data_IF_555993465372
#
_entry.id   IF_555993465372
#
_cell.length_a   1.000
_cell.length_b   1.000
_cell.length_c   1.000
_cell.angle_alpha   90.00
_cell.angle_beta   90.00
_cell.angle_gamma   90.00
#
_symmetry.space_group_name_H-M   'P 1'
#
loop_
_entity.id
_entity.type
_entity.pdbx_description
1 polymer ?
#
# COMPACT_ATOMS: atom_id res chain seq x y z
N UNK A 1 -7.80 3.45 78.73
CA UNK A 1 -6.62 3.35 77.65
C UNK A 1 -6.75 2.68 76.69
N UNK A 2 -7.19 3.34 75.52
CA UNK A 2 -7.00 2.89 74.16
C UNK A 2 -7.11 1.37 73.71
N UNK A 3 -7.92 0.44 73.12
CA UNK A 3 -8.01 1.34 71.11
C UNK A 3 -8.75 0.27 71.04
N UNK A 4 -9.85 0.54 69.79
CA UNK A 4 -10.66 1.03 68.61
C UNK A 4 -9.32 0.25 67.65
N UNK A 5 -10.58 -0.30 66.62
CA UNK A 5 -10.19 -0.82 65.36
C UNK A 5 -9.74 -2.38 64.71
N UNK A 6 -10.20 -2.95 63.92
CA UNK A 6 -11.44 -2.59 62.60
C UNK A 6 -10.41 -3.94 61.65
N UNK A 7 -11.28 -4.99 61.30
CA UNK A 7 -11.54 -5.54 59.98
C UNK A 7 -9.98 -6.06 59.17
N UNK A 8 -9.62 -7.06 59.10
CA UNK A 8 -9.53 -7.58 57.25
C UNK A 8 -9.11 -8.94 57.33
N UNK A 9 -10.14 -9.71 56.98
CA UNK A 9 -9.53 -11.63 56.56
C UNK A 9 -8.80 -10.54 54.93
N UNK A 10 -7.53 -10.61 55.09
CA UNK A 10 -6.38 -10.84 53.97
C UNK A 10 -6.88 -12.06 53.12
N UNK A 11 -7.75 -11.87 52.12
CA UNK A 11 -7.76 -13.07 51.07
C UNK A 11 -6.19 -12.54 50.26
N UNK A 12 -5.21 -13.91 50.77
CA UNK A 12 -4.39 -14.40 49.35
C UNK A 12 -4.86 -14.74 48.19
N UNK A 13 -5.68 -13.57 47.48
CA UNK A 13 -5.50 -13.58 46.00
C UNK A 13 -4.60 -13.63 45.74
N UNK A 14 -3.95 -14.87 45.18
CA UNK A 14 -2.32 -15.43 44.63
C UNK A 14 -3.40 -15.34 43.18
N UNK A 15 -3.47 -14.45 42.66
CA UNK A 15 -3.98 -14.62 41.11
C UNK A 15 -2.40 -14.81 40.46
N UNK A 16 -2.43 -16.30 40.29
CA UNK A 16 -0.87 -16.59 39.18
C UNK A 16 -2.08 -16.20 38.08
N UNK A 17 -1.51 -15.08 37.08
CA UNK A 17 -2.13 -15.62 35.86
C UNK A 17 -1.26 -16.20 34.89
N UNK A 18 -2.48 -17.41 34.83
CA UNK A 18 -2.43 -18.47 33.64
C UNK A 18 -1.90 -17.78 32.28
N UNK A 19 -1.18 -17.17 31.83
CA UNK A 19 -1.18 -16.59 30.60
C UNK A 19 -0.15 -17.47 30.19
N UNK A 20 -0.42 -18.65 29.45
CA UNK A 20 0.23 -19.54 28.65
C UNK A 20 -0.30 -19.01 27.56
N UNK A 21 0.29 -17.95 26.78
CA UNK A 21 0.25 -18.01 25.13
C UNK A 21 1.68 -18.77 24.62
N UNK A 22 1.65 -19.84 24.22
CA UNK A 22 2.80 -20.47 23.87
C UNK A 22 2.86 -20.17 21.98
N UNK A 23 4.10 -20.06 21.67
CA UNK A 23 4.51 -19.36 20.71
C UNK A 23 4.60 -18.05 21.05
N UNK A 24 5.40 -17.03 21.43
CA UNK A 24 5.50 -15.92 20.65
C UNK A 24 6.88 -16.36 20.23
N UNK A 25 6.21 -15.91 18.56
CA UNK A 25 7.93 -16.23 17.53
C UNK A 25 8.44 -15.11 17.53
N UNK A 26 9.66 -15.77 18.08
CA UNK A 26 10.83 -13.96 17.69
C UNK A 26 10.27 -12.69 16.61
N UNK A 27 9.85 -11.30 17.64
CA UNK A 27 9.68 -10.43 16.46
C UNK A 27 10.37 -10.26 15.22
N UNK A 28 12.01 -10.69 15.65
CA UNK A 28 13.08 -10.71 14.63
C UNK A 28 12.36 -11.72 13.77
N UNK A 29 11.98 -13.06 13.92
CA UNK A 29 12.04 -13.82 13.46
C UNK A 29 10.71 -13.85 12.01
N UNK A 30 9.68 -13.19 13.13
CA UNK A 30 8.38 -12.69 12.49
C UNK A 30 8.16 -12.05 11.30
N UNK A 31 9.63 -10.46 11.71
CA UNK A 31 9.26 -9.24 10.92
C UNK A 31 9.29 -9.55 9.36
N UNK A 32 8.29 -9.05 8.08
CA UNK A 32 8.88 -9.01 7.04
C UNK A 32 9.46 -7.96 6.16
N UNK A 33 10.13 -7.18 7.21
CA UNK A 33 11.33 -6.45 6.94
C UNK A 33 12.44 -6.87 6.64
N UNK A 34 12.98 -7.77 7.76
CA UNK A 34 14.02 -8.76 7.27
C UNK A 34 14.27 -9.40 6.11
N UNK A 35 13.16 -9.66 5.25
CA UNK A 35 12.68 -9.92 3.69
C UNK A 35 13.46 -8.97 2.94
N UNK A 36 14.59 -8.64 2.41
CA UNK A 36 14.29 -6.95 1.41
C UNK A 36 13.28 -7.59 0.46
N UNK A 37 13.45 -8.60 -0.41
CA UNK A 37 12.63 -9.42 -1.28
C UNK A 37 11.11 -9.27 -1.06
N UNK A 38 10.74 -9.62 0.23
CA UNK A 38 9.30 -9.77 0.27
C UNK A 38 8.67 -8.75 0.87
N UNK A 39 9.61 -7.61 1.42
CA UNK A 39 9.42 -6.33 1.66
C UNK A 39 9.41 -5.25 0.55
N UNK A 40 9.84 -5.64 -0.41
CA UNK A 40 10.04 -4.87 -1.93
C UNK A 40 8.80 -5.08 -2.60
N UNK A 41 8.45 -6.61 -2.90
CA UNK A 41 7.23 -7.06 -3.26
C UNK A 41 6.22 -6.46 -2.69
N UNK A 42 6.18 -6.43 -1.13
CA UNK A 42 4.54 -5.78 -0.76
C UNK A 42 4.34 -4.67 -1.24
N UNK A 43 5.94 -3.62 -1.42
CA UNK A 43 5.88 -2.33 -1.86
C UNK A 43 5.26 -2.21 -2.93
N UNK A 44 5.27 -3.12 -4.13
CA UNK A 44 4.98 -2.61 -5.61
C UNK A 44 3.47 -3.28 -5.58
N UNK A 45 2.68 -4.03 -4.83
CA UNK A 45 1.50 -4.09 -4.93
C UNK A 45 0.98 -2.94 -4.22
N UNK A 46 1.48 -2.30 -3.31
CA UNK A 46 1.19 -1.39 -2.75
C UNK A 46 1.33 0.26 -3.27
N UNK A 47 1.61 0.33 -5.10
CA UNK A 47 2.33 1.08 -5.47
C UNK A 47 1.15 1.71 -6.36
N UNK A 48 0.96 2.75 -6.46
CA UNK A 48 -0.31 3.13 -7.42
C UNK A 48 0.01 2.66 -8.87
N UNK A 49 -0.82 2.36 -9.29
CA UNK A 49 -0.89 1.56 -10.70
C UNK A 49 -1.88 3.09 -11.61
N UNK A 50 -0.64 3.76 -12.29
CA UNK A 50 -1.17 4.57 -13.04
C UNK A 50 -1.78 4.23 -14.48
N UNK A 51 -1.74 2.80 -15.55
CA UNK A 51 -1.87 2.74 -16.56
C UNK A 51 -3.48 2.58 -16.69
N UNK A 52 -4.41 2.79 -15.73
CA UNK A 52 -5.65 3.22 -16.01
C UNK A 52 -6.23 4.58 -17.31
N UNK A 53 -5.26 5.21 -17.38
CA UNK A 53 -5.27 6.46 -18.00
C UNK A 53 -4.28 6.80 -18.91
N UNK A 54 -3.23 5.15 -19.50
CA UNK A 54 -2.66 5.92 -20.25
C UNK A 54 -2.72 6.27 -21.75
N UNK A 55 -4.30 6.37 -22.14
CA UNK A 55 -5.12 6.71 -23.60
C UNK A 55 -4.98 8.15 -23.18
N UNK A 56 -5.14 9.07 -21.87
CA UNK A 56 -4.77 10.42 -21.85
C UNK A 56 -3.87 11.24 -22.04
N UNK A 57 -2.92 10.67 -20.81
CA UNK A 57 -2.24 11.02 -19.96
C UNK A 57 -0.47 10.69 -20.36
N UNK A 58 -0.85 9.25 -21.48
CA UNK A 58 0.21 8.41 -22.30
C UNK A 58 1.65 7.93 -21.43
N UNK A 59 1.16 7.88 -20.41
CA UNK A 59 2.45 6.90 -18.91
C UNK A 59 1.83 6.76 -17.99
N UNK A 60 2.14 5.28 -17.89
CA UNK A 60 1.78 4.38 -17.04
C UNK A 60 2.53 4.72 -15.32
N UNK A 61 3.58 6.04 -15.19
CA UNK A 61 4.37 6.28 -14.22
C UNK A 61 2.95 7.30 -12.94
N UNK A 62 2.18 7.63 -13.56
CA UNK A 62 1.06 8.34 -12.82
C UNK A 62 -0.08 8.45 -13.35
N UNK A 63 -1.09 9.10 -12.88
CA UNK A 63 -2.80 9.01 -13.50
C UNK A 63 -2.83 10.38 -13.26
N UNK A 64 -3.82 11.38 -14.05
CA UNK A 64 -4.95 12.38 -13.69
C UNK A 64 -5.70 11.84 -12.64
N UNK A 65 -5.59 12.62 -11.40
CA UNK A 65 -6.82 12.45 -10.64
C UNK A 65 -8.55 13.28 -10.83
N UNK A 66 -9.34 12.40 -11.21
CA UNK A 66 -10.62 12.80 -11.40
C UNK A 66 -11.16 14.05 -10.25
N UNK A 67 -12.03 15.09 -10.88
CA UNK A 67 -12.34 15.25 -12.19
C UNK A 67 -11.82 15.69 -13.35
N UNK A 68 -11.20 15.81 -14.02
CA UNK A 68 -10.36 16.99 -14.99
C UNK A 68 -11.03 17.16 -16.36
N UNK A 69 -10.85 17.97 -17.18
CA UNK A 69 -11.34 18.45 -18.61
C UNK A 69 -10.17 17.39 -19.45
N UNK A 70 -10.88 17.28 -21.17
CA UNK A 70 -9.79 16.90 -22.39
C UNK A 70 -10.62 18.00 -23.09
N UNK A 71 -9.59 17.92 -24.31
CA UNK A 71 -10.26 18.45 -25.77
C UNK A 71 -9.75 17.27 -26.82
N UNK A 72 -11.01 16.90 -27.17
CA UNK A 72 -10.90 15.51 -28.64
C UNK A 72 -11.66 16.52 -29.34
N UNK A 73 -11.32 16.44 -30.78
CA UNK A 73 -11.50 16.79 -31.95
C UNK A 73 -11.88 18.10 -31.88
N UNK A 74 -11.49 19.18 -31.04
CA UNK A 74 -11.91 20.95 -30.58
C UNK A 74 -12.99 20.78 -30.32
N UNK A 75 -13.47 19.44 -28.97
CA UNK A 75 -15.18 19.35 -27.83
C UNK A 75 -14.06 19.12 -26.75
N UNK A 76 -15.13 19.91 -26.15
CA UNK A 76 -14.37 19.78 -24.42
C UNK A 76 -15.13 18.49 -23.73
N UNK A 77 -14.34 17.31 -23.05
CA UNK A 77 -15.33 16.75 -22.33
C UNK A 77 -14.62 16.97 -20.86
N UNK A 78 -16.37 16.52 -19.98
CA UNK A 78 -15.66 16.30 -18.66
C UNK A 78 -15.13 14.64 -17.87
N UNK A 79 -14.39 14.65 -17.52
CA UNK A 79 -13.89 13.27 -17.35
C UNK A 79 -14.07 13.02 -15.65
N UNK A 80 -15.00 12.42 -15.34
CA UNK A 80 -15.07 12.56 -13.56
C UNK A 80 -15.12 11.07 -13.10
N UNK A 81 -14.69 10.24 -13.87
CA UNK A 81 -14.60 8.90 -13.09
C UNK A 81 -13.73 7.73 -14.86
N UNK A 82 -13.29 6.74 -13.88
CA UNK A 82 -12.97 5.51 -14.92
C UNK A 82 -13.47 5.13 -16.10
N UNK A 83 -14.94 4.77 -15.56
CA UNK A 83 -15.66 4.67 -17.23
C UNK A 83 -15.71 5.47 -18.27
N UNK A 84 -15.86 7.05 -18.01
CA UNK A 84 -15.15 8.12 -19.36
C UNK A 84 -14.21 7.83 -20.07
N UNK A 85 -13.12 7.18 -19.25
CA UNK A 85 -12.12 6.95 -20.03
C UNK A 85 -12.34 5.43 -21.40
N UNK A 86 -13.29 4.61 -21.19
CA UNK A 86 -13.57 3.37 -22.08
C UNK A 86 -13.84 3.93 -23.66
N UNK A 87 -14.34 5.19 -23.48
CA UNK A 87 -14.32 5.89 -25.15
C UNK A 87 -13.23 6.41 -26.01
N UNK A 88 -12.24 6.47 -25.50
CA UNK A 88 -10.79 6.72 -25.87
C UNK A 88 -10.19 5.49 -26.33
N UNK A 89 -9.52 5.92 -27.56
CA UNK A 89 -8.32 5.01 -28.07
C UNK A 89 -7.16 5.35 -27.90
N UNK A 90 -6.03 4.80 -28.23
CA UNK A 90 -5.27 5.27 -28.85
C UNK A 90 -4.55 5.53 -29.73
N UNK A 91 -4.00 6.45 -29.77
CA UNK A 91 -3.53 7.64 -30.95
C UNK A 91 -4.84 8.46 -31.17
N UNK A 92 -5.52 8.93 -30.60
CA UNK A 92 -6.60 9.72 -30.77
C UNK A 92 -5.88 11.15 -30.19
N UNK A 93 -5.54 12.12 -30.75
CA UNK A 93 -5.09 13.58 -30.44
C UNK A 93 -6.42 14.27 -29.03
N UNK A 94 -6.09 13.75 -27.89
CA UNK A 94 -6.12 14.12 -26.49
C UNK A 94 -5.69 14.94 -25.89
N UNK A 95 -6.58 16.27 -25.29
CA UNK A 95 -5.26 17.18 -24.65
C UNK A 95 -6.20 17.75 -23.48
N UNK A 96 -5.56 17.04 -22.04
CA UNK A 96 -5.72 17.32 -20.89
C UNK A 96 -5.86 19.02 -20.66
N UNK A 97 -6.86 19.55 -19.74
CA UNK A 97 -7.53 21.05 -19.94
C UNK A 97 -6.28 21.29 -18.60
N UNK A 98 -5.76 22.05 -18.72
CA UNK A 98 -4.60 22.43 -17.30
C UNK A 98 -5.53 23.82 -16.82
N UNK A 99 -5.41 23.88 -15.14
CA UNK A 99 -4.38 22.76 -14.39
C UNK A 99 -5.09 21.26 -14.59
N UNK A 100 -4.16 20.52 -13.81
CA UNK A 100 -4.64 19.10 -13.50
C UNK A 100 -3.82 18.48 -12.37
N UNK A 101 -4.42 18.10 -11.71
CA UNK A 101 -4.10 17.14 -10.18
C UNK A 101 -3.48 15.54 -11.02
N UNK A 102 -2.13 15.43 -10.52
CA UNK A 102 -1.86 14.00 -10.73
C UNK A 102 -1.48 13.56 -9.70
N UNK A 103 -1.30 11.96 -9.41
CA UNK A 103 -0.89 10.67 -8.55
C UNK A 103 0.27 10.37 -9.20
N UNK A 104 1.11 10.10 -8.92
CA UNK A 104 2.59 8.83 -9.05
C UNK A 104 2.44 8.12 -8.07
N UNK A 105 3.19 7.14 -8.89
CA UNK A 105 3.32 5.34 -8.27
C UNK A 105 3.43 5.51 -6.66
N UNK A 106 4.11 6.64 -6.06
CA UNK A 106 4.59 6.45 -4.63
C UNK A 106 3.17 7.64 -3.91
N UNK A 107 2.24 7.73 -4.29
CA UNK A 107 1.25 8.06 -4.17
C UNK A 107 1.10 9.47 -3.47
N UNK A 108 2.71 10.31 -3.99
CA UNK A 108 2.41 11.69 -4.28
C UNK A 108 1.54 12.46 -4.88
N UNK A 109 1.21 13.85 -5.33
CA UNK A 109 0.56 14.42 -5.90
C UNK A 109 0.79 15.77 -5.88
N UNK A 110 0.72 15.98 -7.15
CA UNK A 110 0.86 17.11 -7.42
C UNK A 110 0.67 18.00 -9.08
N UNK A 111 0.27 19.33 -8.50
CA UNK A 111 -0.51 19.96 -9.57
C UNK A 111 -0.35 20.25 -10.45
N UNK A 112 -0.05 19.93 -12.07
CA UNK A 112 0.75 20.52 -12.97
C UNK A 112 0.25 22.02 -13.69
N UNK A 113 0.56 22.62 -14.29
CA UNK A 113 -0.09 23.83 -14.60
C UNK A 113 0.14 23.80 -16.32
N UNK A 114 1.13 23.28 -16.66
CA UNK A 114 0.81 23.49 -18.52
C UNK A 114 0.99 21.82 -18.76
N UNK A 115 0.88 21.85 -20.28
CA UNK A 115 1.27 20.76 -21.04
C UNK A 115 2.75 20.43 -20.97
N UNK A 116 3.78 21.24 -21.42
CA UNK A 116 5.59 21.09 -21.53
C UNK A 116 6.08 20.52 -19.98
N UNK A 117 5.23 20.72 -18.84
CA UNK A 117 5.37 20.06 -17.56
C UNK A 117 4.84 18.44 -17.43
N UNK A 118 3.68 18.31 -18.23
CA UNK A 118 3.25 16.64 -18.52
C UNK A 118 4.14 15.90 -19.39
N UNK A 119 4.39 16.97 -20.75
CA UNK A 119 5.70 15.75 -21.64
C UNK A 119 6.97 15.45 -21.39
N UNK A 120 7.18 16.44 -20.14
CA UNK A 120 8.79 15.81 -19.33
C UNK A 120 8.52 14.92 -18.29
N UNK A 121 7.09 14.69 -17.52
CA UNK A 121 7.31 13.79 -16.90
C UNK A 121 6.96 12.27 -17.76
N UNK A 122 6.34 12.66 -19.16
CA UNK A 122 6.39 11.48 -19.72
C UNK A 122 7.46 10.95 -20.27
N UNK A 123 8.27 11.97 -20.81
CA UNK A 123 9.88 11.67 -21.23
C UNK A 123 10.44 11.12 -20.23
N UNK A 124 10.08 11.25 -18.88
CA UNK A 124 11.52 10.82 -17.81
C UNK A 124 10.63 9.81 -17.13
N UNK A 125 9.61 9.16 -17.74
CA UNK A 125 8.66 7.60 -17.31
C UNK A 125 9.55 6.78 -18.39
N UNK A 126 9.02 7.42 -19.49
CA UNK A 126 9.76 6.34 -20.90
C UNK A 126 11.49 6.44 -20.82
N UNK A 127 11.99 7.07 -19.93
CA UNK A 127 13.80 6.68 -19.86
C UNK A 127 13.82 5.84 -18.61
N UNK A 128 12.99 5.80 -17.93
CA UNK A 128 13.05 4.91 -16.67
C UNK A 128 13.31 5.45 -15.62
N UNK A 129 13.05 6.86 -15.17
CA UNK A 129 14.00 7.91 -14.73
C UNK A 129 12.94 8.02 -13.04
N UNK A 130 11.84 7.08 -13.21
CA UNK A 130 10.20 7.30 -12.21
C UNK A 130 10.18 6.02 -12.02
N UNK A 131 9.60 5.53 -10.98
CA UNK A 131 9.41 4.38 -10.18
C UNK A 131 8.10 3.84 -10.90
N UNK A 132 7.66 2.60 -12.04
CA UNK A 132 7.11 2.12 -12.52
C UNK A 132 6.85 0.60 -12.12
N UNK A 133 7.33 -0.07 -10.77
CA UNK A 133 7.70 -1.24 -10.62
C UNK A 133 6.35 -1.96 -10.04
N UNK A 134 5.15 -1.68 -10.36
CA UNK A 134 3.96 -2.22 -9.87
C UNK A 134 3.52 -3.60 -9.59
N UNK A 135 2.98 -4.04 -9.11
CA UNK A 135 2.27 -5.44 -9.69
C UNK A 135 0.83 -5.16 -9.60
N UNK A 136 0.37 -5.08 -11.25
CA UNK A 136 -1.03 -4.52 -11.84
C UNK A 136 -2.01 -5.48 -11.04
N UNK A 137 -0.97 -7.35 -11.25
CA UNK A 137 -2.29 -8.68 -11.51
C UNK A 137 -2.60 -8.59 -10.03
N UNK A 138 -2.15 -8.27 -8.77
CA UNK A 138 -2.52 -8.94 -7.33
C UNK A 138 -2.87 -7.11 -6.86
N UNK A 139 -3.82 -7.21 -5.55
CA UNK A 139 -4.28 -6.29 -5.09
C UNK A 139 -4.01 -6.97 -2.92
N UNK A 140 -4.21 -6.56 -2.30
CA UNK A 140 -4.32 -6.44 -0.70
C UNK A 140 -5.58 -6.39 -0.85
N UNK A 141 -6.59 -7.31 0.17
CA UNK A 141 -7.90 -7.09 0.66
C UNK A 141 -7.25 -6.75 1.89
N UNK A 142 -7.83 -5.14 2.19
CA UNK A 142 -7.35 -4.27 3.62
C UNK A 142 -8.43 -4.66 4.17
N UNK A 143 -8.85 -4.49 5.55
CA UNK A 143 -7.83 -4.17 6.64
C UNK A 143 -6.63 -5.34 7.05
N UNK A 144 -5.16 -4.57 6.97
CA UNK A 144 -4.18 -6.04 7.57
C UNK A 144 -3.48 -4.94 8.71
N UNK A 145 -3.30 -5.39 9.77
CA UNK A 145 -3.35 -5.18 10.61
C UNK A 145 -1.89 -6.01 11.26
N UNK A 146 -0.55 -4.94 11.53
CA UNK A 146 0.80 -4.95 11.77
C UNK A 146 1.59 -4.68 12.63
N UNK A 147 2.06 -5.76 13.65
CA UNK A 147 2.31 -5.40 15.00
C UNK A 147 3.72 -4.87 15.06
N UNK A 148 4.40 -4.00 15.84
CA UNK A 148 5.52 -2.94 15.38
C UNK A 148 6.45 -3.44 16.74
N UNK A 149 7.49 -3.42 16.65
CA UNK A 149 8.48 -3.73 17.56
C UNK A 149 9.79 -2.49 17.69
N UNK A 150 9.86 -1.38 17.97
CA UNK A 150 10.73 -0.37 17.83
C UNK A 150 12.05 -1.07 18.48
N UNK A 151 13.09 -1.80 18.17
CA UNK A 151 14.42 -2.46 18.96
C UNK A 151 15.38 -1.03 19.64
N UNK A 152 15.49 -0.02 19.31
CA UNK A 152 16.10 1.17 19.72
C UNK A 152 15.25 2.00 21.06
N UNK A 153 14.33 1.66 20.92
CA UNK A 153 13.21 2.35 22.24
C UNK A 153 12.45 1.19 22.96
N UNK A 154 12.68 0.02 22.75
CA UNK A 154 12.18 -1.13 23.28
C UNK A 154 10.69 -1.09 23.13
N UNK A 155 10.11 -0.65 22.33
CA UNK A 155 8.41 -0.67 22.43
C UNK A 155 7.64 -0.66 21.88
N UNK A 156 6.77 -1.71 21.98
CA UNK A 156 5.93 -2.43 21.06
C UNK A 156 4.43 -1.44 20.73
N UNK A 157 4.23 -1.61 19.45
CA UNK A 157 2.76 -0.48 18.73
C UNK A 157 2.25 -1.25 17.94
N UNK A 158 1.16 -1.45 17.31
CA UNK A 158 0.34 -1.80 16.03
C UNK A 158 -0.09 -0.35 15.62
N UNK A 159 0.34 -0.94 14.00
CA UNK A 159 -0.90 -0.18 13.06
C UNK A 159 -1.78 -0.92 12.22
N UNK A 160 -2.63 -0.54 11.15
CA UNK A 160 -3.36 -0.77 10.47
C UNK A 160 -3.05 -0.67 8.80
N UNK A 161 -2.78 -1.04 8.04
CA UNK A 161 -2.78 -1.15 6.77
C UNK A 161 -4.23 -0.94 6.13
N UNK A 162 -4.40 0.33 5.67
CA UNK A 162 -5.96 0.56 5.22
C UNK A 162 -6.01 0.47 4.01
N UNK A 163 -5.40 1.13 3.06
CA UNK A 163 -5.06 1.61 1.64
C UNK A 163 -3.39 0.98 1.46
N UNK A 164 -3.36 1.04 0.22
CA UNK A 164 -2.17 0.94 -0.49
C UNK A 164 -1.35 2.05 -0.62
N UNK A 165 -1.75 3.22 -0.49
CA UNK A 165 -1.17 4.63 -0.10
C UNK A 165 -0.46 4.44 1.38
N UNK A 166 -1.22 3.98 2.45
CA UNK A 166 -1.33 3.75 3.81
C UNK A 166 0.30 2.61 3.99
N UNK A 167 -0.01 1.72 3.20
CA UNK A 167 0.90 0.48 2.95
C UNK A 167 2.55 0.70 2.55
N UNK A 168 2.40 1.57 1.05
CA UNK A 168 3.83 2.11 0.87
C UNK A 168 4.01 2.81 1.41
N UNK A 169 3.53 3.93 1.90
CA UNK A 169 4.21 5.48 2.93
C UNK A 169 4.44 4.91 4.44
N UNK A 170 4.22 3.61 5.20
CA UNK A 170 3.91 3.31 5.88
C UNK A 170 5.54 2.41 5.98
N UNK A 171 5.55 1.11 5.17
CA UNK A 171 7.06 1.11 5.04
C UNK A 171 7.86 1.89 4.49
N UNK A 172 7.76 2.77 3.28
CA UNK A 172 9.15 3.77 3.31
C UNK A 172 9.24 4.26 4.62
N UNK A 173 8.65 4.65 5.31
CA UNK A 173 8.63 5.51 7.10
C UNK A 173 9.46 4.97 7.93
N UNK A 174 9.10 3.57 8.09
CA UNK A 174 9.81 2.66 8.70
C UNK A 174 11.79 2.97 9.20
N UNK A 175 11.64 3.02 10.24
CA UNK A 175 13.28 2.66 10.47
C UNK A 175 14.02 1.57 10.54
N UNK A 176 15.35 1.96 10.33
CA UNK A 176 16.34 0.46 10.45
C UNK A 176 16.03 -0.20 11.59
N UNK A 177 15.77 0.58 12.95
CA UNK A 177 15.13 -0.30 14.37
C UNK A 177 13.93 -0.89 14.78
N UNK A 178 12.99 -0.45 13.09
CA UNK A 178 11.54 -1.19 13.45
C UNK A 178 11.55 -2.51 12.65
N UNK A 179 10.86 -3.73 13.17
CA UNK A 179 10.41 -5.10 12.88
C UNK A 179 8.80 -4.97 12.63
N UNK A 180 8.27 -5.59 11.85
CA UNK A 180 7.34 -5.35 11.55
C UNK A 180 6.62 -6.53 11.28
N UNK A 181 5.57 -7.20 11.94
CA UNK A 181 5.01 -8.57 11.54
C UNK A 181 3.74 -8.57 11.42
N UNK A 182 3.07 -8.84 9.82
CA UNK A 182 2.18 -8.79 9.30
C UNK A 182 0.96 -9.75 10.62
N UNK A 183 -0.02 -9.75 10.74
CA UNK A 183 -1.33 -10.64 10.94
C UNK A 183 -1.96 -11.53 10.15
N UNK A 184 -1.08 -12.69 10.53
CA UNK A 184 -2.11 -13.78 9.32
C UNK A 184 -3.64 -14.15 10.02
N UNK A 185 -4.14 -14.31 8.84
CA UNK A 185 -4.29 -14.93 7.18
C UNK A 185 -4.63 -13.01 6.84
N UNK A 186 -3.83 -13.36 5.71
CA UNK A 186 -3.80 -11.87 4.27
C UNK A 186 -4.60 -12.38 3.55
N UNK A 187 -5.68 -11.71 2.65
CA UNK A 187 -6.37 -12.15 1.84
C UNK A 187 -5.77 -11.04 0.22
N UNK A 188 -5.38 -11.69 -0.49
CA UNK A 188 -4.88 -11.43 -2.01
C UNK A 188 -5.94 -11.49 -3.03
N UNK A 189 -6.50 -10.56 -3.70
CA UNK A 189 -7.04 -10.24 -4.92
C UNK A 189 -6.54 -10.59 -6.31
N UNK A 190 -6.55 -11.53 -6.92
CA UNK A 190 -5.86 -11.79 -7.98
C UNK A 190 -7.12 -11.35 -9.15
N UNK A 191 -6.53 -10.66 -10.39
CA UNK A 191 -7.57 -9.85 -11.37
C UNK A 191 -8.31 -11.10 -11.70
N UNK A 192 -9.52 -11.39 -12.05
CA UNK A 192 -10.24 -12.22 -12.69
C UNK A 192 -10.01 -13.50 -12.25
N UNK A 193 -9.99 -13.64 -10.82
CA UNK A 193 -9.84 -15.21 -10.19
C UNK A 193 -10.40 -14.87 -8.81
N UNK A 194 -10.32 -15.67 -8.28
CA UNK A 194 -10.91 -16.15 -6.71
C UNK A 194 -9.62 -15.39 -5.70
N UNK A 195 -10.26 -14.91 -4.60
CA UNK A 195 -9.61 -14.55 -3.95
C UNK A 195 -8.76 -15.71 -3.23
N UNK A 196 -7.26 -15.51 -2.48
CA UNK A 196 -6.61 -16.17 -2.16
C UNK A 196 -6.14 -16.14 -0.88
N UNK A 197 -6.52 -16.81 0.26
CA UNK A 197 -5.70 -16.41 1.76
C UNK A 197 -4.24 -16.87 1.93
N UNK A 198 -3.75 -16.24 2.22
CA UNK A 198 -2.55 -16.49 2.60
C UNK A 198 -1.69 -16.09 4.19
N UNK A 199 -0.93 -17.50 4.93
CA UNK A 199 -0.99 -17.81 6.33
C UNK A 199 0.41 -17.13 6.29
N UNK A 200 1.48 -17.16 5.85
CA UNK A 200 2.95 -16.90 6.80
C UNK A 200 3.70 -15.47 5.28
N UNK A 201 4.52 -15.07 5.88
CA UNK A 201 5.54 -14.28 4.67
C UNK A 201 5.97 -14.91 3.91
N UNK A 202 6.41 -16.53 4.09
CA UNK A 202 7.19 -17.11 3.04
C UNK A 202 5.78 -17.63 2.41
N UNK A 203 4.47 -18.17 2.40
CA UNK A 203 3.94 -18.31 1.36
C UNK A 203 3.06 -16.75 0.76
N UNK A 204 3.25 -15.56 1.07
CA UNK A 204 3.13 -14.57 0.52
C UNK A 204 4.03 -14.21 -0.31
N UNK A 205 5.33 -14.50 -0.11
CA UNK A 205 6.50 -14.08 -0.98
C UNK A 205 6.41 -15.89 -2.13
N UNK A 206 5.88 -16.40 -2.38
CA UNK A 206 5.79 -17.02 -3.28
C UNK A 206 4.78 -16.95 -3.99
N UNK A 207 3.46 -17.08 -3.24
CA UNK A 207 1.84 -16.84 -4.44
C UNK A 207 2.50 -15.58 -4.80
N UNK A 208 3.24 -13.95 -4.63
CA UNK A 208 3.75 -13.27 -5.73
C UNK A 208 4.40 -13.39 -6.73
N UNK A 209 5.63 -14.10 -6.22
CA UNK A 209 6.29 -14.33 -7.19
C UNK A 209 6.08 -15.69 -8.80
N UNK A 210 5.04 -16.63 -8.27
CA UNK A 210 4.25 -17.19 -8.86
C UNK A 210 3.44 -16.25 -10.04
N UNK A 211 2.54 -15.17 -9.42
CA UNK A 211 1.78 -14.75 -10.19
C UNK A 211 2.50 -13.63 -11.00
N UNK A 212 3.42 -12.87 -10.63
CA UNK A 212 4.13 -11.79 -11.13
C UNK A 212 4.74 -11.90 -12.68
N UNK A 213 4.81 -13.02 -12.85
CA UNK A 213 5.27 -13.29 -14.01
C UNK A 213 4.16 -13.29 -15.45
N UNK A 214 3.23 -13.48 -14.50
CA UNK A 214 1.68 -13.66 -14.97
C UNK A 214 0.98 -12.07 -15.20
N UNK A 215 1.91 -11.12 -14.51
CA UNK A 215 1.06 -9.59 -14.73
C UNK A 215 1.27 -9.00 -16.07
N UNK A 216 1.98 -9.87 -17.00
CA UNK A 216 2.02 -8.83 -18.00
C UNK A 216 0.92 -9.47 -19.21
#
# INVERSE_FOLDING_TARGET
MKNFIFIAFLFMFSTCQKEEFSLETDPQESSFLNDGQLTNLVKSIALHDGSFDDAVDGSNCFSINFPYEITLDNSTHNITGIDDLSIFQSGQEIRPVFPIQITFSNHEQIQLEDYQTLLNLQHNCAEGLMDNNFISCLDFVYNIDVALFDSSLGTFSSITFDHDRTTYQSIQGFSKSTLASIQFPVILKLHGSSDISVHSNEELKEIILEHQSACN
#
